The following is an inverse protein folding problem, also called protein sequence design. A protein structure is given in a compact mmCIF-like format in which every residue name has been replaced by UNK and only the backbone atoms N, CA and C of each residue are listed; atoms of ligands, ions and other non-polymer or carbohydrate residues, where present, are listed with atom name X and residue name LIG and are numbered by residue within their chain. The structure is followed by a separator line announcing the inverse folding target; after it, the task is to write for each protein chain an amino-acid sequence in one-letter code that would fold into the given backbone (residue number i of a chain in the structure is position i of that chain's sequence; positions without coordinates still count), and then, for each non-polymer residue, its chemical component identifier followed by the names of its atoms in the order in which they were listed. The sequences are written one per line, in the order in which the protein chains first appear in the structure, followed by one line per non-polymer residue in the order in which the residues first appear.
data_IF_623810201377
#
_entry.id   IF_623810201377
#
_cell.length_a   1.000
_cell.length_b   1.000
_cell.length_c   1.000
_cell.angle_alpha   90.00
_cell.angle_beta   90.00
_cell.angle_gamma   90.00
#
_symmetry.space_group_name_H-M   'P 1'
#
loop_
_entity.id
_entity.type
_entity.pdbx_description
1 polymer ?
#
# COMPACT_ATOMS: atom_id res chain seq x y z
N UNK A 1 -15.23 4.16 24.98
CA UNK A 1 -14.91 3.89 23.22
C UNK A 1 -14.13 2.77 23.88
N UNK A 2 -14.13 2.01 22.64
CA UNK A 2 -13.21 0.95 22.18
C UNK A 2 -12.24 1.61 21.97
N UNK A 3 -11.14 1.14 22.30
CA UNK A 3 -9.39 1.19 21.43
C UNK A 3 -9.64 0.01 20.55
N UNK A 4 -9.36 0.06 18.95
CA UNK A 4 -9.60 -0.56 17.58
C UNK A 4 -8.61 -0.19 17.02
N UNK A 5 -7.37 -1.17 16.59
CA UNK A 5 -6.54 -0.84 15.38
C UNK A 5 -6.64 -2.45 14.70
N UNK A 6 -7.07 -2.08 13.60
CA UNK A 6 -7.04 -3.15 12.64
C UNK A 6 -5.38 -2.88 11.48
N UNK A 7 -4.95 -4.09 11.51
CA UNK A 7 -3.68 -4.18 10.44
C UNK A 7 -4.38 -4.84 9.15
N UNK A 8 -3.97 -4.28 8.18
CA UNK A 8 -4.65 -5.32 6.73
C UNK A 8 -2.93 -5.04 6.16
N UNK A 9 -2.94 -6.74 5.79
CA UNK A 9 -2.22 -6.85 4.92
C UNK A 9 -2.53 -6.77 3.10
N UNK A 10 -2.74 -5.85 2.72
CA UNK A 10 -2.39 -5.51 1.29
C UNK A 10 -2.07 -6.27 -0.10
N UNK A 11 -2.26 -6.97 -0.68
CA UNK A 11 -1.51 -7.71 -1.60
C UNK A 11 -2.16 -7.31 -2.73
N UNK A 12 -1.16 -6.96 -4.16
CA UNK A 12 -2.01 -6.59 -5.44
C UNK A 12 -0.75 -6.93 -6.24
N UNK A 13 -0.64 -7.13 -8.05
CA UNK A 13 0.18 -7.04 -9.14
C UNK A 13 -0.05 -6.01 -9.64
N UNK A 14 1.09 -6.30 -10.26
CA UNK A 14 1.09 -5.49 -11.98
C UNK A 14 0.21 -6.54 -13.06
N UNK A 15 -0.37 -5.11 -14.04
CA UNK A 15 -0.68 -5.37 -14.86
C UNK A 15 -0.29 -6.91 -15.24
N UNK A 16 -1.65 -8.21 -15.60
CA UNK A 16 -0.90 -9.29 -16.23
C UNK A 16 0.49 -10.09 -15.37
N UNK A 17 0.77 -9.46 -14.16
CA UNK A 17 1.71 -9.69 -13.60
C UNK A 17 3.28 -9.53 -14.59
N UNK A 18 3.05 -8.97 -15.18
CA UNK A 18 4.43 -8.37 -15.78
C UNK A 18 5.85 -8.04 -15.16
N UNK A 19 6.63 -8.46 -15.04
CA UNK A 19 7.47 -8.02 -14.18
C UNK A 19 8.17 -6.64 -14.53
N UNK A 20 7.09 -5.35 -14.08
CA UNK A 20 7.47 -3.99 -13.80
C UNK A 20 8.34 -3.52 -12.76
N UNK A 21 8.26 -4.16 -11.61
CA UNK A 21 8.88 -3.56 -10.62
C UNK A 21 10.62 -4.17 -10.27
N UNK A 22 11.12 -3.40 -11.19
CA UNK A 22 12.70 -3.93 -11.63
C UNK A 22 13.22 -3.00 -10.44
N UNK A 23 14.43 -3.99 -10.29
CA UNK A 23 15.43 -3.74 -8.79
C UNK A 23 15.40 -1.73 -8.93
N UNK A 24 15.71 -1.41 -9.83
CA UNK A 24 16.14 -0.26 -10.27
C UNK A 24 15.25 1.34 -9.75
N UNK A 25 13.51 0.48 -10.22
CA UNK A 25 12.85 1.45 -10.05
C UNK A 25 11.69 1.04 -8.41
N UNK A 26 11.65 0.20 -8.54
CA UNK A 26 10.95 -0.85 -7.44
C UNK A 26 10.64 -0.31 -6.01
N UNK A 27 12.35 0.35 -5.39
CA UNK A 27 12.27 1.15 -4.11
C UNK A 27 11.65 2.85 -4.14
N UNK A 28 11.74 3.02 -5.48
CA UNK A 28 11.16 4.38 -5.73
C UNK A 28 9.76 4.51 -5.94
N UNK A 29 9.22 3.54 -6.78
CA UNK A 29 7.08 3.39 -6.46
C UNK A 29 7.25 3.09 -5.22
N UNK A 30 7.56 2.19 -4.43
CA UNK A 30 7.00 1.87 -2.76
C UNK A 30 7.33 3.23 -2.10
N UNK A 31 8.29 4.11 -2.17
CA UNK A 31 8.75 5.26 -1.13
C UNK A 31 7.30 5.99 -1.64
N UNK A 32 7.10 6.31 -2.94
CA UNK A 32 5.97 7.02 -3.91
C UNK A 32 4.67 6.64 -3.42
N UNK A 33 4.35 5.43 -2.98
CA UNK A 33 3.15 4.85 -2.45
C UNK A 33 3.02 5.31 -1.19
N UNK A 34 4.22 5.08 -0.23
CA UNK A 34 4.39 5.26 0.79
C UNK A 34 3.77 6.60 0.87
N UNK A 35 4.78 7.43 0.96
CA UNK A 35 4.76 8.71 0.73
C UNK A 35 3.58 9.82 0.69
N UNK A 36 2.96 9.39 -0.85
CA UNK A 36 1.41 9.46 -1.02
C UNK A 36 0.44 9.33 0.17
N UNK A 37 0.31 8.06 0.60
CA UNK A 37 -0.79 7.44 0.94
C UNK A 37 -0.29 8.36 2.31
N UNK A 38 0.30 8.94 3.02
CA UNK A 38 0.61 9.50 4.52
C UNK A 38 0.55 11.07 3.68
N UNK A 39 0.81 11.29 3.12
CA UNK A 39 0.14 12.55 2.74
C UNK A 39 -1.13 12.59 2.90
N UNK A 40 -2.23 11.70 2.29
CA UNK A 40 -3.64 11.67 2.06
C UNK A 40 -4.40 11.24 3.59
N UNK A 41 -3.54 11.17 4.68
CA UNK A 41 -4.16 10.99 6.03
C UNK A 41 -4.30 9.30 6.29
N UNK A 42 -4.12 8.13 5.49
CA UNK A 42 -3.68 6.92 5.47
C UNK A 42 -2.19 6.28 5.97
N UNK A 43 -2.39 5.60 6.90
CA UNK A 43 -0.91 4.98 7.64
C UNK A 43 -0.72 3.48 6.66
N UNK A 44 0.74 3.90 6.10
CA UNK A 44 1.50 2.75 5.50
C UNK A 44 2.57 2.15 6.50
N UNK A 45 2.60 1.61 7.35
CA UNK A 45 3.78 0.67 7.90
C UNK A 45 5.27 -0.03 7.10
N UNK A 46 4.43 -1.01 6.52
CA UNK A 46 5.47 -1.21 5.64
C UNK A 46 4.65 -1.71 4.03
N UNK A 47 6.14 -1.45 3.20
CA UNK A 47 5.68 -1.55 1.87
C UNK A 47 6.77 -2.27 1.34
N UNK A 48 6.94 -3.62 0.19
CA UNK A 48 7.32 -4.20 0.12
C UNK A 48 7.22 -5.43 -1.13
N UNK A 49 7.82 -5.75 -1.63
CA UNK A 49 7.32 -6.49 -2.67
C UNK A 49 8.66 -7.19 -3.99
N UNK A 50 8.37 -8.06 -5.07
CA UNK A 50 9.28 -8.11 -5.85
C UNK A 50 8.46 -8.02 -7.27
N UNK A 51 8.97 -8.51 -8.35
CA UNK A 51 9.05 -8.30 -9.63
C UNK A 51 7.63 -7.84 -10.04
N UNK A 52 6.61 -8.41 -9.55
CA UNK A 52 5.21 -8.80 -10.23
C UNK A 52 3.95 -7.97 -9.32
N UNK A 53 4.77 -8.16 -8.13
CA UNK A 53 3.57 -7.90 -6.93
C UNK A 53 4.04 -6.90 -5.95
N UNK A 54 3.61 -6.59 -5.24
CA UNK A 54 3.81 -5.49 -3.60
C UNK A 54 2.81 -6.07 -2.31
N UNK A 55 3.37 -5.85 -1.67
CA UNK A 55 3.06 -6.18 -0.01
C UNK A 55 2.97 -4.38 0.55
N UNK A 56 1.79 -4.23 1.40
CA UNK A 56 1.56 -3.51 2.34
C UNK A 56 0.81 -3.44 3.23
N UNK A 57 1.59 -3.50 4.35
CA UNK A 57 0.82 -3.20 5.89
C UNK A 57 0.30 -2.58 6.53
N UNK A 58 -1.07 -1.79 6.00
CA UNK A 58 -1.60 -0.32 6.60
C UNK A 58 -2.89 -0.59 7.76
N UNK A 59 -3.13 0.55 8.37
CA UNK A 59 -3.68 0.50 9.83
C UNK A 59 -4.79 1.06 8.84
N UNK A 60 -5.70 0.26 8.96
CA UNK A 60 -7.10 0.89 9.07
C UNK A 60 -7.75 1.33 9.94
N UNK A 61 -7.82 2.67 10.19
CA UNK A 61 -8.66 3.59 11.43
C UNK A 61 -10.19 3.14 11.34
N UNK A 62 -10.63 3.38 12.76
CA UNK A 62 -12.12 3.55 12.29
C UNK A 62 -12.73 4.57 11.61
N UNK A 63 -13.89 4.73 10.81
CA UNK A 63 -13.92 5.67 9.85
C UNK A 63 -13.85 5.54 8.41
N UNK A 64 -12.16 5.08 8.36
CA UNK A 64 -12.18 4.70 7.21
C UNK A 64 -12.35 3.55 6.20
N UNK A 65 -12.10 3.85 4.80
CA UNK A 65 -13.10 2.71 4.20
C UNK A 65 -11.87 1.85 3.22
N UNK A 66 -11.45 0.88 3.36
CA UNK A 66 -10.25 -0.54 3.12
C UNK A 66 -10.40 0.29 1.22
N UNK A 67 -11.71 0.78 0.54
CA UNK A 67 -11.95 0.25 -1.07
C UNK A 67 -10.72 2.11 -1.37
N UNK A 68 -10.75 2.92 -0.33
CA UNK A 68 -10.32 4.49 -0.37
C UNK A 68 -8.71 3.81 -0.88
N UNK A 69 -8.98 3.73 0.80
CA UNK A 69 -7.07 3.34 0.83
C UNK A 69 -6.75 2.59 -0.24
N UNK A 70 -7.29 1.26 -0.74
CA UNK A 70 -6.83 0.68 -2.21
C UNK A 70 -6.42 1.76 -3.29
N UNK A 71 -7.43 2.36 -3.66
CA UNK A 71 -7.54 3.43 -4.78
C UNK A 71 -6.33 4.56 -4.64
N UNK A 72 -5.93 4.84 -3.78
CA UNK A 72 -5.03 5.99 -3.49
C UNK A 72 -3.82 4.87 -3.10
N UNK A 73 -3.37 4.11 -3.10
CA UNK A 73 -2.25 3.18 -2.87
C UNK A 73 -1.98 2.44 -4.15
N UNK A 74 -2.99 2.11 -5.14
CA UNK A 74 -2.76 1.84 -6.00
C UNK A 74 -2.69 2.70 -7.42
N UNK A 75 -3.85 3.95 -7.31
CA UNK A 75 -3.79 4.79 -8.31
C UNK A 75 -2.73 5.63 -8.58
#
# INVERSE_FOLDING_TARGET
MSYVRIWVHAVWSTKKRMPFLKKDIRNKVFMHIKHHANMMGYHVDYINGVSDHVHCLLLLREGQNLSDIMMVIKG
#
